data_IF_028100417419
#
_entry.id   IF_028100417419
#
_cell.length_a   1.000
_cell.length_b   1.000
_cell.length_c   1.000
_cell.angle_alpha   90.00
_cell.angle_beta   90.00
_cell.angle_gamma   90.00
#
_symmetry.space_group_name_H-M   'P 1'
#
loop_
_entity.id
_entity.type
_entity.pdbx_description
1 polymer ?
#
# COMPACT_ATOMS: atom_id res chain seq x y z
N UNK A 1 2.27 -15.74 -20.65
CA UNK A 1 2.82 -17.05 -19.74
C UNK A 1 1.12 -17.81 -19.51
N UNK A 2 1.42 -19.55 -19.72
CA UNK A 2 0.16 -20.26 -19.81
C UNK A 2 -0.68 -20.13 -18.14
N UNK A 3 -1.68 -19.78 -17.99
CA UNK A 3 -2.51 -19.70 -16.77
C UNK A 3 -1.98 -20.84 -16.10
N UNK A 4 -1.76 -21.39 -14.81
CA UNK A 4 -1.11 -22.43 -13.95
C UNK A 4 -2.22 -22.50 -12.73
N UNK A 5 -2.12 -23.65 -12.30
CA UNK A 5 -2.28 -24.22 -10.70
C UNK A 5 -2.14 -24.54 -10.14
N UNK A 6 -1.93 -24.13 -8.59
CA UNK A 6 -0.97 -25.18 -8.04
C UNK A 6 -2.28 -26.09 -7.11
N UNK A 7 -1.90 -27.13 -7.14
CA UNK A 7 -2.83 -28.25 -6.00
C UNK A 7 -1.57 -29.15 -5.41
N UNK A 8 -2.69 -29.84 -4.17
CA UNK A 8 -2.05 -30.69 -3.74
C UNK A 8 -1.32 -31.93 -4.58
N UNK A 9 -0.18 -32.49 -4.41
CA UNK A 9 0.08 -33.32 -5.30
C UNK A 9 -0.31 -35.13 -5.41
N UNK A 10 -1.35 -35.01 -3.70
CA UNK A 10 -1.92 -36.62 -3.17
C UNK A 10 -3.07 -36.27 -3.99
N UNK A 11 -3.78 -34.85 -4.02
CA UNK A 11 -5.20 -34.88 -5.21
C UNK A 11 -4.82 -35.44 -6.71
N UNK A 12 -3.64 -35.31 -7.37
CA UNK A 12 -3.49 -35.90 -8.94
C UNK A 12 -3.22 -37.32 -8.84
N UNK A 13 -3.82 -37.99 -10.14
CA UNK A 13 -3.21 -39.35 -10.23
C UNK A 13 -1.62 -39.78 -10.86
N UNK A 14 -1.63 -40.84 -10.56
CA UNK A 14 -0.24 -41.03 -10.52
C UNK A 14 0.53 -40.81 -11.68
N UNK A 15 -0.46 -40.74 -13.11
CA UNK A 15 0.23 -41.14 -14.57
C UNK A 15 0.39 -39.56 -14.78
N UNK A 16 0.02 -38.57 -13.90
CA UNK A 16 0.27 -37.12 -14.09
C UNK A 16 1.52 -36.50 -14.15
N UNK A 17 2.59 -37.17 -13.58
CA UNK A 17 3.85 -37.79 -12.73
C UNK A 17 4.89 -38.39 -13.65
N UNK A 18 4.36 -39.39 -14.12
CA UNK A 18 5.03 -40.10 -15.26
C UNK A 18 5.73 -39.28 -16.55
N UNK A 19 5.31 -38.11 -16.86
CA UNK A 19 5.49 -36.88 -18.03
C UNK A 19 6.90 -36.39 -17.22
N UNK A 20 7.07 -36.18 -15.96
CA UNK A 20 8.21 -35.44 -15.44
C UNK A 20 9.25 -36.23 -15.24
N UNK A 21 9.67 -37.58 -15.98
CA UNK A 21 10.68 -38.61 -15.50
C UNK A 21 12.10 -38.21 -15.85
N UNK A 22 12.81 -37.53 -15.32
CA UNK A 22 14.27 -38.14 -15.63
C UNK A 22 14.14 -38.92 -16.47
N UNK A 23 15.31 -38.60 -17.20
CA UNK A 23 16.15 -39.86 -17.86
C UNK A 23 17.18 -40.51 -17.00
N UNK A 24 16.93 -40.41 -15.40
CA UNK A 24 17.75 -40.85 -14.56
C UNK A 24 17.09 -41.54 -13.54
N UNK A 25 17.20 -43.07 -13.58
CA UNK A 25 16.39 -44.27 -12.76
C UNK A 25 16.67 -43.72 -10.91
N UNK A 26 18.25 -43.16 -10.60
CA UNK A 26 18.17 -42.96 -9.36
C UNK A 26 16.95 -41.93 -9.10
N UNK A 27 16.38 -41.01 -10.11
CA UNK A 27 15.61 -39.69 -9.72
C UNK A 27 14.09 -40.13 -9.86
N UNK A 28 14.03 -41.38 -10.19
CA UNK A 28 12.23 -42.15 -10.25
C UNK A 28 12.23 -42.43 -9.17
N UNK A 29 12.74 -43.28 -8.43
CA UNK A 29 12.87 -43.16 -7.18
C UNK A 29 12.44 -42.46 -6.02
N UNK A 30 12.34 -41.04 -5.88
CA UNK A 30 12.67 -39.95 -5.01
C UNK A 30 11.08 -39.26 -5.79
N UNK A 31 10.76 -39.19 -6.80
CA UNK A 31 9.41 -38.86 -7.28
C UNK A 31 8.25 -39.14 -6.98
N UNK A 32 8.55 -40.49 -6.58
CA UNK A 32 6.99 -41.57 -5.83
C UNK A 32 6.96 -41.54 -3.92
N UNK A 33 8.40 -40.56 -3.69
CA UNK A 33 8.03 -40.33 -2.14
C UNK A 33 7.48 -38.74 -1.80
N UNK A 34 7.11 -38.15 -3.04
CA UNK A 34 6.33 -37.10 -2.48
C UNK A 34 4.57 -37.66 -2.76
N UNK A 35 4.83 -38.60 -2.45
CA UNK A 35 3.45 -39.16 -1.96
C UNK A 35 3.17 -39.95 -0.27
N UNK A 36 4.35 -39.90 -0.19
CA UNK A 36 4.81 -40.67 1.23
C UNK A 36 4.69 -39.44 2.76
N UNK A 37 4.31 -39.76 3.77
CA UNK A 37 4.27 -39.70 5.09
C UNK A 37 4.34 -37.99 5.61
N UNK A 38 4.39 -37.08 4.28
CA UNK A 38 4.60 -35.67 4.72
C UNK A 38 3.41 -34.87 3.14
N UNK A 39 2.52 -35.33 3.02
CA UNK A 39 1.32 -35.23 2.13
C UNK A 39 1.19 -33.58 2.38
N UNK A 40 0.83 -33.20 3.19
CA UNK A 40 0.26 -31.22 3.43
C UNK A 40 1.39 -30.54 2.89
N UNK A 41 2.34 -30.82 2.43
CA UNK A 41 3.20 -29.29 2.08
C UNK A 41 3.96 -29.83 0.61
N UNK A 42 3.20 -31.06 -0.02
CA UNK A 42 3.84 -31.22 -1.53
C UNK A 42 3.21 -31.05 -2.09
N UNK A 43 3.37 -29.98 -3.13
CA UNK A 43 2.54 -29.55 -4.07
C UNK A 43 2.96 -29.54 -5.66
N UNK A 44 2.12 -29.65 -6.63
CA UNK A 44 2.06 -29.81 -8.01
C UNK A 44 1.88 -28.26 -8.62
N UNK A 45 2.74 -28.09 -9.87
CA UNK A 45 1.79 -26.98 -10.77
C UNK A 45 1.60 -27.47 -12.06
N UNK A 46 0.05 -26.77 -12.33
CA UNK A 46 -0.29 -27.56 -13.62
C UNK A 46 -1.06 -26.32 -14.54
N UNK A 47 -0.92 -26.35 -15.51
CA UNK A 47 -1.26 -25.64 -16.73
C UNK A 47 -2.90 -26.18 -17.01
N UNK A 48 -3.24 -24.91 -16.95
CA UNK A 48 -4.81 -24.58 -16.61
C UNK A 48 -5.32 -24.84 -18.27
N UNK A 49 -4.56 -24.94 -18.99
CA UNK A 49 -5.37 -25.25 -20.57
C UNK A 49 -5.27 -26.67 -20.99
N UNK A 50 -3.88 -27.24 -20.81
CA UNK A 50 -3.29 -28.53 -20.71
C UNK A 50 -3.77 -29.77 -19.90
N UNK A 51 -4.24 -29.37 -18.33
CA UNK A 51 -3.63 -29.81 -17.22
C UNK A 51 -2.34 -30.50 -16.75
N UNK A 52 -1.84 -30.03 -17.64
CA UNK A 52 0.13 -31.30 -17.40
C UNK A 52 0.88 -30.33 -16.42
N UNK A 53 1.67 -31.16 -15.69
CA UNK A 53 2.09 -30.88 -14.54
C UNK A 53 3.34 -30.19 -15.25
N UNK A 54 3.91 -28.74 -14.75
CA UNK A 54 5.25 -28.04 -15.03
C UNK A 54 5.96 -27.78 -14.22
N UNK A 55 5.84 -28.56 -13.03
CA UNK A 55 6.59 -28.81 -11.69
C UNK A 55 6.17 -28.82 -10.41
N UNK A 56 6.77 -29.19 -9.22
CA UNK A 56 6.66 -29.68 -8.41
C UNK A 56 7.57 -28.83 -6.93
N UNK A 57 6.90 -28.59 -6.05
CA UNK A 57 6.88 -28.28 -5.06
C UNK A 57 7.19 -28.77 -3.40
N UNK A 58 8.20 -29.50 -3.18
CA UNK A 58 8.35 -30.25 -1.70
C UNK A 58 8.70 -29.83 -0.30
N UNK A 59 7.53 -29.31 0.19
CA UNK A 59 8.81 -29.13 1.79
C UNK A 59 8.19 -30.16 3.40
N UNK A 60 8.85 -30.20 4.20
CA UNK A 60 8.36 -30.71 5.46
C UNK A 60 8.78 -30.08 6.75
N UNK A 61 7.77 -29.96 7.59
CA UNK A 61 7.80 -29.14 8.94
C UNK A 61 8.78 -29.46 9.81
N UNK A 62 9.62 -29.15 9.89
CA UNK A 62 10.99 -28.88 10.87
C UNK A 62 10.46 -28.37 12.38
N UNK A 63 11.75 -28.69 13.70
CA UNK A 63 11.40 -28.09 14.48
C UNK A 63 11.10 -26.52 14.68
N UNK A 64 9.72 -25.89 15.58
CA UNK A 64 9.68 -24.52 15.81
C UNK A 64 8.63 -23.87 15.06
N UNK A 65 7.86 -24.84 14.36
CA UNK A 65 6.80 -24.12 13.00
C UNK A 65 7.18 -23.72 11.99
N UNK A 66 8.36 -24.32 11.66
CA UNK A 66 8.99 -23.83 10.30
C UNK A 66 9.01 -24.83 9.33
N UNK A 67 9.21 -24.14 8.40
CA UNK A 67 8.45 -25.42 6.88
C UNK A 67 9.93 -25.26 5.85
N UNK A 68 10.84 -26.40 6.23
CA UNK A 68 11.97 -26.75 5.08
C UNK A 68 11.43 -27.06 3.83
N UNK A 69 11.96 -26.22 2.39
CA UNK A 69 11.40 -26.85 1.18
C UNK A 69 12.77 -27.23 0.74
N UNK A 70 12.63 -28.94 0.92
CA UNK A 70 13.66 -29.91 0.54
C UNK A 70 13.40 -29.82 -1.27
N UNK A 71 12.76 -29.38 -1.82
CA UNK A 71 12.77 -29.65 -3.59
C UNK A 71 12.01 -28.65 -4.14
N UNK A 72 12.54 -27.97 -5.54
CA UNK A 72 11.63 -27.31 -6.35
C UNK A 72 11.78 -27.63 -7.49
N UNK A 73 11.49 -28.32 -8.50
CA UNK A 73 11.75 -28.39 -9.76
C UNK A 73 10.53 -28.40 -10.86
N UNK A 74 11.03 -28.09 -11.88
CA UNK A 74 10.42 -27.79 -13.30
C UNK A 74 10.61 -28.32 -14.80
N UNK A 75 9.68 -28.37 -15.21
CA UNK A 75 10.22 -29.07 -16.40
C UNK A 75 10.99 -28.28 -17.84
N UNK A 76 11.91 -28.70 -18.21
CA UNK A 76 13.19 -28.11 -18.80
C UNK A 76 12.70 -28.21 -20.06
N UNK A 77 11.54 -28.15 -20.94
CA UNK A 77 11.04 -28.25 -22.38
C UNK A 77 10.05 -26.40 -22.22
N UNK A 78 9.91 -26.36 -20.91
CA UNK A 78 9.23 -24.91 -20.79
C UNK A 78 10.35 -23.52 -20.93
N UNK A 79 11.96 -23.67 -20.85
CA UNK A 79 12.71 -23.22 -20.77
C UNK A 79 13.09 -22.53 -21.56
N UNK A 80 12.40 -21.49 -22.22
CA UNK A 80 12.72 -20.31 -23.27
C UNK A 80 13.36 -19.24 -22.22
N UNK A 81 12.86 -19.30 -20.91
CA UNK A 81 13.09 -18.17 -19.42
C UNK A 81 13.18 -18.86 -18.40
N UNK A 82 14.60 -19.58 -18.34
CA UNK A 82 14.89 -20.12 -16.99
C UNK A 82 13.98 -19.89 -15.91
N UNK A 83 14.19 -18.46 -15.49
CA UNK A 83 13.64 -17.62 -14.12
C UNK A 83 12.54 -17.59 -13.59
N UNK A 84 11.73 -17.83 -14.93
CA UNK A 84 9.87 -17.16 -14.25
C UNK A 84 9.46 -18.41 -14.01
N UNK A 85 9.22 -19.74 -14.01
CA UNK A 85 8.13 -20.62 -13.60
C UNK A 85 8.57 -21.16 -12.20
N UNK A 86 9.50 -21.45 -11.71
CA UNK A 86 10.17 -21.52 -10.24
C UNK A 86 9.79 -20.20 -9.09
N UNK A 87 10.12 -19.34 -10.15
CA UNK A 87 9.17 -17.88 -9.70
C UNK A 87 7.77 -18.08 -9.14
N UNK A 88 6.91 -18.32 -9.71
CA UNK A 88 5.81 -18.50 -10.14
C UNK A 88 5.02 -19.56 -9.33
N UNK A 89 5.71 -20.47 -9.01
CA UNK A 89 5.20 -21.83 -8.32
C UNK A 89 5.65 -21.67 -6.79
N UNK A 90 7.36 -21.04 -6.66
CA UNK A 90 7.37 -20.96 -4.98
C UNK A 90 6.22 -19.77 -4.53
N UNK A 91 6.07 -18.66 -5.08
CA UNK A 91 5.00 -17.89 -4.72
C UNK A 91 3.88 -18.11 -3.90
N UNK A 92 3.45 -18.85 -5.36
CA UNK A 92 2.21 -19.67 -5.15
C UNK A 92 1.76 -20.13 -3.80
N UNK A 93 3.22 -21.17 -3.73
CA UNK A 93 3.22 -21.89 -2.76
C UNK A 93 3.40 -21.76 -1.01
N UNK A 94 3.81 -20.35 -0.80
CA UNK A 94 3.91 -19.74 0.13
C UNK A 94 2.74 -19.01 0.30
N UNK A 95 1.98 -18.55 -0.64
CA UNK A 95 0.98 -17.59 -0.05
C UNK A 95 -0.24 -18.70 -0.03
N UNK A 96 0.30 -19.88 -0.30
CA UNK A 96 -0.89 -21.22 0.70
C UNK A 96 -0.63 -21.03 1.75
N UNK A 97 0.84 -21.48 1.97
CA UNK A 97 1.45 -21.29 3.54
C UNK A 97 1.06 -20.15 4.24
N UNK A 98 0.65 -18.92 3.86
CA UNK A 98 0.59 -18.01 4.57
C UNK A 98 -0.82 -17.52 4.78
N UNK A 99 -1.65 -18.77 3.87
CA UNK A 99 -2.91 -18.32 4.07
C UNK A 99 -4.29 -19.66 4.55
N UNK A 100 -3.46 -21.10 4.95
CA UNK A 100 -4.60 -22.00 5.35
C UNK A 100 -4.29 -22.23 6.26
N UNK A 101 -5.59 -22.90 6.95
CA UNK A 101 -5.76 -22.83 8.82
C UNK A 101 -4.31 -24.12 9.16
N UNK A 102 -4.22 -25.30 8.40
CA UNK A 102 -3.26 -26.14 8.70
C UNK A 102 -2.11 -25.70 8.68
N UNK A 103 -2.13 -24.57 8.02
CA UNK A 103 -0.41 -24.31 7.92
C UNK A 103 -0.26 -22.37 8.56
N UNK A 104 -1.29 -22.16 9.12
CA UNK A 104 -1.71 -21.29 9.85
C UNK A 104 -0.30 -20.47 11.07
N UNK A 105 0.26 -22.19 11.71
CA UNK A 105 0.94 -21.89 12.92
C UNK A 105 2.58 -21.99 12.03
N UNK A 106 2.69 -22.16 10.89
CA UNK A 106 4.27 -21.82 10.01
C UNK A 106 4.57 -20.21 9.85
N UNK A 107 5.68 -20.22 10.88
CA UNK A 107 6.38 -18.36 10.90
C UNK A 107 7.57 -18.16 9.95
N UNK A 108 8.18 -19.29 9.93
CA UNK A 108 9.35 -19.38 9.15
C UNK A 108 8.85 -20.62 7.13
N UNK A 109 10.00 -20.44 6.69
CA UNK A 109 10.29 -21.13 5.52
C UNK A 109 12.04 -21.06 5.18
N UNK A 110 12.54 -22.27 5.41
CA UNK A 110 13.48 -22.85 5.26
C UNK A 110 13.81 -23.68 3.89
N UNK A 111 14.67 -22.91 3.09
CA UNK A 111 15.27 -23.41 1.44
C UNK A 111 16.82 -23.97 1.56
N UNK A 112 17.11 -25.11 1.06
CA UNK A 112 18.46 -25.19 0.93
C UNK A 112 19.35 -24.38 0.54
N UNK A 113 20.71 -24.05 0.34
CA UNK A 113 21.77 -23.30 -0.64
C UNK A 113 21.56 -23.87 -1.88
N UNK A 114 21.32 -23.54 -2.95
CA UNK A 114 21.04 -23.66 -4.54
C UNK A 114 20.45 -22.89 -5.09
N UNK A 115 19.06 -22.37 -4.33
CA UNK A 115 18.32 -21.52 -5.03
C UNK A 115 19.18 -20.02 -5.26
N UNK A 116 18.41 -19.12 -6.18
CA UNK A 116 18.89 -18.37 -6.19
C UNK A 116 18.88 -16.99 -5.47
N UNK A 117 19.53 -16.29 -4.36
CA UNK A 117 18.58 -15.23 -3.39
C UNK A 117 17.91 -14.11 -4.35
N UNK A 118 18.07 -13.95 -5.35
CA UNK A 118 17.80 -12.94 -6.73
C UNK A 118 16.35 -13.78 -6.65
N UNK A 119 15.76 -14.92 -6.69
CA UNK A 119 14.61 -15.40 -6.60
C UNK A 119 14.06 -14.80 -5.73
N UNK A 120 14.43 -14.89 -4.59
CA UNK A 120 13.16 -14.92 -3.46
C UNK A 120 13.22 -13.27 -2.97
N UNK A 121 14.32 -12.82 -3.07
CA UNK A 121 13.77 -11.33 -2.90
C UNK A 121 13.21 -10.69 -4.49
N UNK A 122 13.41 -10.99 -5.40
CA UNK A 122 12.31 -10.66 -6.42
C UNK A 122 10.38 -11.27 -6.33
N UNK A 123 10.71 -12.27 -5.57
CA UNK A 123 9.25 -12.68 -4.77
C UNK A 123 8.82 -11.29 -3.49
N UNK A 124 9.73 -11.03 -3.11
CA UNK A 124 9.31 -10.01 -1.96
C UNK A 124 9.58 -10.31 -0.38
N UNK A 125 10.49 -11.88 -0.85
CA UNK A 125 10.80 -12.01 0.75
C UNK A 125 11.97 -11.59 1.00
N UNK A 126 12.21 -11.83 2.48
CA UNK A 126 13.65 -10.98 3.14
C UNK A 126 14.43 -12.23 3.65
N UNK A 127 14.97 -12.72 3.30
CA UNK A 127 16.45 -13.68 3.24
C UNK A 127 17.53 -13.37 4.42
N UNK A 128 17.43 -14.59 5.18
CA UNK A 128 18.63 -14.26 6.32
C UNK A 128 19.76 -16.05 6.22
N UNK A 129 20.87 -16.18 6.12
CA UNK A 129 21.70 -17.17 6.04
C UNK A 129 21.66 -17.42 7.74
N UNK A 130 21.35 -18.86 7.97
CA UNK A 130 21.81 -19.93 9.16
C UNK A 130 22.56 -21.15 8.96
N UNK A 131 23.77 -21.28 9.56
CA UNK A 131 24.39 -22.34 9.64
C UNK A 131 23.70 -23.30 10.18
N UNK A 132 23.65 -24.53 10.20
CA UNK A 132 23.76 -25.63 10.80
C UNK A 132 24.63 -26.36 11.56
N UNK A 133 24.94 -25.89 12.80
CA UNK A 133 25.46 -27.05 13.99
C UNK A 133 26.64 -28.44 12.87
N UNK A 134 27.46 -28.35 12.59
CA UNK A 134 28.40 -29.31 11.82
C UNK A 134 28.50 -29.81 10.74
N UNK A 135 27.53 -29.07 9.66
CA UNK A 135 27.61 -28.94 8.15
C UNK A 135 27.44 -27.95 7.73
N UNK A 136 28.54 -27.61 6.58
CA UNK A 136 28.15 -26.56 5.40
C UNK A 136 27.29 -26.11 4.21
N UNK A 137 25.86 -26.59 5.37
CA UNK A 137 24.95 -26.02 4.44
C UNK A 137 24.09 -24.73 4.87
N UNK A 138 24.56 -23.85 4.28
CA UNK A 138 23.76 -22.27 4.33
C UNK A 138 22.78 -22.55 3.97
N UNK A 139 21.68 -22.04 5.11
CA UNK A 139 20.29 -22.19 4.70
C UNK A 139 19.45 -20.69 4.82
N UNK A 140 18.52 -20.61 3.75
CA UNK A 140 18.03 -19.44 2.90
C UNK A 140 16.66 -19.34 3.85
N UNK A 141 16.65 -18.63 4.71
CA UNK A 141 15.31 -18.20 5.69
C UNK A 141 14.69 -17.08 5.49
N UNK A 142 12.98 -17.62 5.19
CA UNK A 142 12.05 -16.87 4.84
C UNK A 142 11.10 -16.48 6.00
N UNK A 143 10.75 -15.51 6.74
CA UNK A 143 9.97 -14.88 7.47
C UNK A 143 8.75 -14.85 7.24
N UNK A 144 7.80 -15.60 7.24
CA UNK A 144 6.42 -15.40 6.74
C UNK A 144 5.17 -13.76 7.76
N UNK A 145 5.90 -14.27 9.41
CA UNK A 145 5.37 -12.90 9.96
C UNK A 145 5.97 -12.42 10.01
N UNK A 146 7.08 -11.91 9.60
CA UNK A 146 7.78 -10.37 9.94
C UNK A 146 7.28 -9.61 8.43
N UNK A 147 6.78 -8.64 9.07
CA UNK A 147 6.71 -7.61 8.00
C UNK A 147 7.46 -6.02 8.30
N UNK A 148 8.50 -5.70 7.33
CA UNK A 148 8.95 -4.61 7.41
C UNK A 148 7.91 -3.33 7.60
N UNK A 149 7.86 -2.31 8.58
CA UNK A 149 6.74 -1.17 8.54
C UNK A 149 7.38 -0.19 9.04
N UNK A 150 7.22 1.04 8.20
CA UNK A 150 7.83 2.18 8.70
C UNK A 150 6.38 3.45 9.22
N UNK A 151 6.79 4.18 10.11
CA UNK A 151 5.93 5.33 10.17
C UNK A 151 6.81 6.87 9.63
N UNK A 152 5.97 7.50 8.66
CA UNK A 152 6.74 8.97 8.17
C UNK A 152 5.64 9.53 8.31
N UNK A 153 6.21 10.97 8.84
CA UNK A 153 5.60 12.23 9.15
C UNK A 153 5.73 12.99 7.89
N UNK A 154 3.95 13.09 6.98
CA UNK A 154 4.18 13.70 5.52
C UNK A 154 3.65 15.21 5.41
N UNK A 155 3.98 16.06 4.92
CA UNK A 155 3.98 17.41 4.86
C UNK A 155 4.09 17.96 6.43
N UNK A 156 5.38 17.56 6.76
CA UNK A 156 5.70 18.03 7.87
C UNK A 156 6.22 19.66 7.91
N UNK A 157 6.19 20.22 8.91
CA UNK A 157 6.54 21.37 9.26
C UNK A 157 8.26 21.36 9.53
N UNK A 158 9.61 21.82 8.79
CA UNK A 158 10.55 21.67 9.11
C UNK A 158 11.23 22.39 10.39
N UNK A 159 10.78 23.42 11.23
CA UNK A 159 10.88 23.89 12.20
C UNK A 159 10.39 22.86 13.14
N UNK A 160 9.44 22.40 13.12
CA UNK A 160 8.92 21.75 14.35
C UNK A 160 9.02 19.78 14.15
N UNK A 161 9.90 19.25 15.20
CA UNK A 161 9.79 17.72 15.22
C UNK A 161 8.23 17.19 15.49
N UNK A 162 7.68 16.28 14.80
CA UNK A 162 6.62 15.65 15.34
C UNK A 162 5.94 16.52 14.48
N UNK A 163 5.37 17.43 13.54
CA UNK A 163 4.42 17.97 12.55
C UNK A 163 4.29 17.04 11.31
N UNK A 164 3.28 17.64 10.93
CA UNK A 164 2.97 16.56 9.79
C UNK A 164 1.80 15.87 9.75
N UNK A 165 1.66 15.01 9.09
CA UNK A 165 0.56 13.96 9.13
C UNK A 165 0.94 12.95 9.04
N UNK A 166 1.68 11.67 10.02
CA UNK A 166 1.49 10.56 10.37
C UNK A 166 1.33 9.24 9.37
N UNK A 167 1.77 8.16 8.57
CA UNK A 167 1.48 7.03 7.83
C UNK A 167 1.96 6.25 8.47
N UNK A 168 1.62 5.01 8.51
CA UNK A 168 2.31 3.66 8.31
C UNK A 168 2.45 3.31 6.73
N UNK A 169 3.67 2.87 6.68
CA UNK A 169 4.11 2.10 5.51
C UNK A 169 4.72 0.97 5.11
N UNK A 170 3.67 -0.33 4.25
CA UNK A 170 4.38 -1.10 4.53
C UNK A 170 4.54 -1.68 2.89
N UNK A 171 5.34 -2.25 2.34
CA UNK A 171 5.67 -2.87 1.27
C UNK A 171 5.39 -4.78 1.65
N UNK A 172 3.89 -5.31 1.00
CA UNK A 172 3.62 -6.34 1.30
C UNK A 172 4.41 -7.17 0.55
N UNK A 173 4.63 -8.45 1.18
CA UNK A 173 5.72 -9.31 0.23
C UNK A 173 4.94 -10.30 -0.45
N UNK A 174 3.59 -10.24 -0.82
CA UNK A 174 2.74 -10.74 -1.80
C UNK A 174 1.81 -10.06 -2.96
N UNK A 175 1.99 -10.47 -3.71
CA UNK A 175 1.72 -10.09 -4.95
C UNK A 175 -0.13 -10.39 -4.83
N UNK A 176 -0.83 -9.26 -4.64
CA UNK A 176 -2.46 -9.35 -4.78
C UNK A 176 -2.64 -9.64 -6.21
N UNK A 177 -3.89 -9.95 -6.80
CA UNK A 177 -4.31 -9.99 -8.30
C UNK A 177 -5.14 -8.16 -8.09
N UNK A 178 -4.50 -7.66 -9.09
CA UNK A 178 -5.16 -6.04 -9.37
C UNK A 178 -7.28 -5.95 -9.59
N UNK A 179 -7.74 -5.01 -8.23
CA UNK A 179 -9.13 -4.76 -8.64
C UNK A 179 -9.30 -4.07 -9.88
N UNK A 180 -10.24 -4.62 -10.82
CA UNK A 180 -10.78 -3.82 -11.54
C UNK A 180 -12.03 -3.88 -10.64
N UNK A 181 -12.58 -2.40 -11.14
CA UNK A 181 -14.53 -1.99 -10.94
C UNK A 181 -15.36 -2.50 -11.93
N UNK A 182 -16.01 -3.44 -12.18
CA UNK A 182 -16.30 -3.99 -13.24
C UNK A 182 -16.33 -5.95 -13.40
N UNK A 183 -15.17 -6.41 -12.44
CA UNK A 183 -14.81 -7.85 -12.52
C UNK A 183 -16.49 -8.53 -11.75
N UNK A 184 -17.70 -8.55 -12.47
CA UNK A 184 -18.28 -8.86 -12.09
C UNK A 184 -19.12 -9.94 -12.55
N UNK A 185 -19.19 -11.73 -12.46
CA UNK A 185 -19.76 -12.82 -13.22
C UNK A 185 -19.46 -13.05 -14.03
N UNK A 186 -18.52 -13.94 -14.15
CA UNK A 186 -18.04 -15.38 -14.36
C UNK A 186 -17.02 -15.69 -14.33
N UNK A 187 -17.15 -17.17 -13.48
CA UNK A 187 -16.20 -18.51 -13.31
C UNK A 187 -17.00 -19.29 -14.32
N UNK A 188 -15.86 -19.77 -15.19
CA UNK A 188 -16.65 -21.10 -15.42
C UNK A 188 -16.01 -22.04 -13.69
N UNK A 189 -17.15 -22.06 -13.15
CA UNK A 189 -17.23 -22.82 -12.03
C UNK A 189 -16.37 -24.40 -12.43
N UNK A 190 -15.42 -24.39 -12.15
CA UNK A 190 -14.99 -25.40 -12.45
C UNK A 190 -13.21 -25.71 -11.40
N UNK A 191 -13.21 -25.59 -10.19
CA UNK A 191 -12.10 -26.35 -9.61
C UNK A 191 -11.10 -25.45 -9.20
N UNK A 192 -11.60 -24.67 -7.74
CA UNK A 192 -10.20 -24.55 -7.08
C UNK A 192 -11.47 -24.32 -5.74
N UNK A 193 -11.16 -24.92 -4.47
CA UNK A 193 -11.73 -25.11 -3.42
C UNK A 193 -10.68 -25.23 -2.04
N UNK A 194 -10.54 -24.58 -1.40
CA UNK A 194 -9.79 -25.24 0.09
C UNK A 194 -11.48 -25.20 0.61
N UNK A 195 -12.26 -26.26 0.64
CA UNK A 195 -14.01 -25.78 1.80
C UNK A 195 -13.62 -25.73 3.20
N UNK A 196 -14.13 -24.52 3.77
CA UNK A 196 -14.27 -23.82 4.79
C UNK A 196 -15.61 -25.50 5.34
N UNK A 197 -15.37 -26.49 6.31
CA UNK A 197 -16.06 -27.46 6.73
C UNK A 197 -17.96 -26.29 7.28
N UNK A 198 -17.86 -25.42 6.84
CA UNK A 198 -19.55 -25.01 7.34
C UNK A 198 -20.03 -24.43 6.39
N UNK A 199 -18.97 -23.82 5.71
CA UNK A 199 -19.87 -23.01 4.26
C UNK A 199 -19.59 -23.30 3.25
N UNK A 200 -18.25 -24.26 2.73
CA UNK A 200 -19.02 -24.78 1.52
C UNK A 200 -17.76 -23.88 0.24
N UNK A 201 -17.82 -22.33 1.16
CA UNK A 201 -16.84 -21.52 0.23
C UNK A 201 -15.77 -21.41 -0.23
N UNK A 202 -14.91 -21.58 -1.40
CA UNK A 202 -12.98 -21.17 -1.18
C UNK A 202 -13.02 -19.98 -0.51
N UNK A 203 -12.26 -20.08 0.54
CA UNK A 203 -11.09 -18.55 0.89
C UNK A 203 -10.47 -18.02 0.03
N UNK A 204 -11.05 -16.78 -0.57
CA UNK A 204 -10.09 -16.02 -1.69
C UNK A 204 -8.56 -15.77 -1.01
N UNK A 205 -7.42 -15.91 -1.44
CA UNK A 205 -6.00 -15.71 -1.28
C UNK A 205 -6.29 -13.85 -1.21
N UNK A 206 -7.45 -12.66 -2.04
CA UNK A 206 -7.56 -11.68 -1.64
C UNK A 206 -8.18 -11.41 -0.31
N UNK A 207 -8.75 -12.44 0.63
CA UNK A 207 -9.66 -12.27 1.60
C UNK A 207 -8.24 -12.22 2.73
N UNK A 208 -7.10 -13.51 2.45
CA UNK A 208 -6.27 -13.47 3.59
C UNK A 208 -4.86 -11.92 3.18
N UNK A 209 -5.18 -11.48 2.38
CA UNK A 209 -4.60 -9.76 2.00
C UNK A 209 -5.21 -8.99 2.98
N UNK A 210 -6.52 -8.96 2.81
CA UNK A 210 -7.12 -7.71 3.21
C UNK A 210 -7.32 -8.32 4.85
N UNK A 211 -7.49 -9.36 4.89
CA UNK A 211 -7.83 -9.45 6.83
C UNK A 211 -6.13 -8.81 7.43
N UNK A 212 -4.81 -8.97 6.58
CA UNK A 212 -3.57 -8.62 7.23
C UNK A 212 -3.76 -6.86 7.26
N UNK A 213 -4.27 -6.27 5.85
CA UNK A 213 -4.49 -5.07 5.90
C UNK A 213 -5.07 -4.05 6.78
N UNK A 214 -6.17 -4.88 7.22
CA UNK A 214 -7.13 -4.64 7.69
C UNK A 214 -6.44 -4.82 9.40
N UNK A 215 -5.86 -5.76 9.82
CA UNK A 215 -5.18 -6.32 11.19
C UNK A 215 -4.36 -5.08 11.32
N UNK A 216 -3.32 -5.43 10.13
CA UNK A 216 -2.08 -3.77 10.54
C UNK A 216 -2.86 -2.59 10.70
N UNK A 217 -4.21 -1.83 10.02
CA UNK A 217 -4.73 -0.82 10.19
C UNK A 217 -5.03 -0.38 11.21
N UNK A 218 -5.73 -1.52 11.70
CA UNK A 218 -6.40 -1.25 13.06
C UNK A 218 -5.30 -1.32 14.27
N UNK A 219 -3.99 -2.24 13.87
CA UNK A 219 -2.97 -2.23 15.25
C UNK A 219 -2.30 -1.13 15.11
N UNK A 220 -2.07 -0.46 14.14
CA UNK A 220 -1.48 1.29 14.13
C UNK A 220 -2.09 2.39 14.40
N UNK A 221 -3.60 2.09 14.37
CA UNK A 221 -4.62 3.24 14.84
C UNK A 221 -4.08 4.72 14.45
N UNK A 222 -3.68 4.70 12.82
CA UNK A 222 -3.67 6.28 12.52
C UNK A 222 -4.74 6.26 11.47
N UNK A 223 -4.42 7.56 10.76
CA UNK A 223 -5.74 7.89 10.20
C UNK A 223 -5.48 7.03 8.95
N UNK A 224 -4.37 6.34 8.32
CA UNK A 224 -4.30 5.37 6.83
C UNK A 224 -3.12 4.91 7.55
N UNK A 225 -2.69 3.99 7.02
CA UNK A 225 -1.72 2.73 6.60
C UNK A 225 -1.87 2.30 5.27
N UNK A 226 -0.86 3.38 4.83
CA UNK A 226 -0.64 2.20 3.33
C UNK A 226 0.19 0.72 3.38
N UNK A 227 -0.68 0.12 2.47
CA UNK A 227 0.18 -1.09 2.06
C UNK A 227 0.75 -1.18 0.29
N UNK A 228 1.72 -1.29 -0.10
CA UNK A 228 2.40 -1.18 -1.45
C UNK A 228 2.48 -2.15 -1.77
N UNK A 229 2.37 -2.56 -3.44
CA UNK A 229 2.96 -3.71 -3.87
C UNK A 229 3.96 -3.35 -4.72
N UNK A 230 5.06 -4.13 -4.95
CA UNK A 230 5.98 -3.71 -6.16
C UNK A 230 5.44 -4.23 -7.57
N UNK A 231 5.38 -3.13 -8.52
CA UNK A 231 4.61 -4.14 -10.19
C UNK A 231 5.76 -4.35 -11.40
N UNK A 232 7.27 -3.77 -10.53
CA UNK A 232 8.20 -3.61 -11.57
C UNK A 232 8.62 -2.41 -12.09
N UNK A 233 9.76 -2.34 -13.12
CA UNK A 233 10.17 -1.23 -13.63
C UNK A 233 9.57 -1.21 -14.83
N UNK A 234 9.74 -0.05 -15.59
CA UNK A 234 9.22 0.69 -16.94
C UNK A 234 10.49 0.20 -17.57
N UNK A 235 10.06 -0.15 -18.96
CA UNK A 235 11.31 -0.07 -19.69
C UNK A 235 12.24 0.95 -20.29
N UNK A 236 12.00 2.15 -19.32
CA UNK A 236 12.78 3.42 -19.12
C UNK A 236 13.39 3.54 -18.65
N UNK A 237 13.58 2.39 -17.64
CA UNK A 237 14.31 2.06 -16.24
C UNK A 237 14.87 3.32 -15.10
N UNK A 238 14.05 4.31 -15.49
CA UNK A 238 13.75 5.40 -14.79
C UNK A 238 12.17 5.64 -13.91
N UNK A 239 11.29 4.63 -14.07
CA UNK A 239 9.73 4.73 -13.85
C UNK A 239 10.01 2.91 -13.28
N UNK A 240 9.60 3.55 -11.18
CA UNK A 240 9.11 1.72 -10.95
C UNK A 240 7.46 2.42 -11.10
N UNK A 241 6.15 1.11 -10.98
CA UNK A 241 5.26 0.78 -10.18
C UNK A 241 4.91 -0.12 -9.31
N UNK A 242 4.05 0.70 -8.82
CA UNK A 242 3.62 0.21 -7.32
C UNK A 242 2.02 0.04 -7.10
N UNK A 243 1.27 -0.75 -7.05
CA UNK A 243 0.06 -0.48 -6.28
C UNK A 243 0.16 -0.32 -5.01
N UNK A 244 -0.99 0.65 -4.55
CA UNK A 244 -1.10 1.40 -3.19
C UNK A 244 -2.31 1.16 -2.76
N UNK A 245 -2.71 0.97 -1.39
CA UNK A 245 -3.93 0.77 -1.04
C UNK A 245 -3.72 1.48 0.65
N UNK A 246 -5.05 2.22 0.91
CA UNK A 246 -4.82 2.75 2.44
C UNK A 246 -5.80 2.41 3.18
N UNK A 247 -5.51 1.75 4.13
CA UNK A 247 -6.82 1.42 5.75
C UNK A 247 -6.79 2.22 6.51
N UNK A 248 -7.93 2.63 6.95
CA UNK A 248 -8.04 3.08 8.10
C UNK A 248 -8.84 2.23 8.90
N UNK A 249 -9.09 2.37 10.71
CA UNK A 249 -9.65 1.57 11.19
C UNK A 249 -11.04 1.23 10.87
N UNK A 250 -11.68 1.82 10.43
CA UNK A 250 -13.16 1.90 9.80
C UNK A 250 -13.12 1.57 8.31
N UNK A 251 -12.04 0.94 7.39
CA UNK A 251 -12.33 0.82 6.00
C UNK A 251 -11.32 1.09 5.17
N UNK A 252 -11.10 1.05 4.08
CA UNK A 252 -10.43 1.69 2.83
C UNK A 252 -10.42 2.61 2.32
N UNK A 253 -9.82 4.12 2.05
CA UNK A 253 -10.28 4.69 0.86
C UNK A 253 -9.60 4.60 -0.53
N UNK A 254 -10.21 5.50 -1.22
CA UNK A 254 -9.83 5.40 -2.03
C UNK A 254 -8.20 6.25 -2.73
N UNK A 255 -8.64 7.21 -2.10
CA UNK A 255 -6.90 8.39 -1.99
C UNK A 255 -6.76 8.88 -0.83
N UNK A 256 -5.45 9.11 -1.02
CA UNK A 256 -5.13 9.72 0.45
C UNK A 256 -3.58 10.47 -0.02
N UNK A 257 -3.64 11.85 -0.13
CA UNK A 257 -2.46 12.38 -0.40
C UNK A 257 -1.39 12.20 0.58
N UNK A 258 -1.21 12.27 1.79
CA UNK A 258 -0.87 12.25 3.01
C UNK A 258 0.30 10.69 3.22
N UNK A 259 -0.60 9.99 3.07
CA UNK A 259 0.04 8.96 2.97
C UNK A 259 0.85 8.28 1.77
N UNK A 260 -0.11 9.09 0.74
CA UNK A 260 0.94 8.62 -0.45
C UNK A 260 2.13 9.51 -0.51
N UNK A 261 2.49 10.22 -0.06
CA UNK A 261 3.83 11.44 0.33
C UNK A 261 4.55 10.51 1.00
N UNK A 262 3.97 9.55 2.16
CA UNK A 262 4.76 9.39 3.28
C UNK A 262 5.58 7.99 2.42
N UNK A 263 4.72 7.31 1.69
CA UNK A 263 4.93 5.81 0.84
C UNK A 263 6.14 6.31 0.22
N UNK A 264 5.76 7.32 -0.49
CA UNK A 264 6.88 7.28 -1.72
C UNK A 264 8.24 7.98 -1.50
N UNK A 265 8.09 8.82 -0.39
CA UNK A 265 9.48 9.40 0.89
C UNK A 265 10.18 8.19 1.20
N UNK A 266 9.29 6.83 2.61
CA UNK A 266 9.68 5.45 2.65
C UNK A 266 10.22 4.86 1.40
N UNK A 267 9.69 4.69 0.57
CA UNK A 267 10.68 4.10 -0.60
C UNK A 267 11.95 4.50 -1.17
N UNK A 268 11.96 5.29 -1.63
CA UNK A 268 13.66 6.06 -1.53
C UNK A 268 14.27 6.64 -0.23
N UNK A 269 13.62 6.19 0.99
CA UNK A 269 14.57 6.63 1.93
C UNK A 269 15.09 5.26 2.42
N UNK A 270 16.49 5.34 2.21
CA UNK A 270 17.61 4.39 2.48
C UNK A 270 17.44 3.58 4.05
N UNK A 271 17.06 4.76 5.11
CA UNK A 271 16.86 3.90 6.20
C UNK A 271 15.20 3.57 6.63
N UNK A 272 14.41 3.50 5.85
CA UNK A 272 13.37 2.59 5.48
C UNK A 272 13.43 1.36 5.90
N UNK A 273 14.41 1.12 5.36
CA UNK A 273 15.12 -0.35 4.48
C UNK A 273 13.38 -1.38 4.19
N UNK A 274 12.57 -0.51 3.64
CA UNK A 274 11.44 -1.20 3.02
C UNK A 274 11.95 -1.95 1.53
N UNK A 275 12.39 -1.88 0.74
CA UNK A 275 13.02 -2.35 -0.29
C UNK A 275 14.66 -3.06 0.15
N UNK A 276 14.53 -4.21 -0.90
CA UNK A 276 16.35 -4.15 -1.29
C UNK A 276 16.94 -3.00 -1.40
N UNK A 277 18.23 -3.07 -1.23
CA UNK A 277 19.11 -1.94 -1.49
C UNK A 277 19.69 -2.07 -2.83
N UNK A 278 19.51 -0.87 -3.56
CA UNK A 278 19.58 -0.59 -5.35
C UNK A 278 18.48 -0.77 -5.90
N UNK A 279 17.42 -1.27 -5.32
CA UNK A 279 16.12 -1.93 -6.00
C UNK A 279 15.70 0.19 -7.20
N UNK A 280 15.76 0.67 -6.03
CA UNK A 280 15.09 2.41 -6.69
C UNK A 280 16.58 3.14 -7.42
N UNK A 281 17.73 2.79 -8.05
CA UNK A 281 18.71 2.67 -8.14
C UNK A 281 18.72 3.57 -9.59
N UNK A 282 18.89 4.66 -9.47
CA UNK A 282 18.24 5.55 -11.13
C UNK A 282 16.98 6.06 -11.03
N UNK A 283 15.67 5.48 -10.80
CA UNK A 283 14.80 5.72 -10.72
C UNK A 283 14.24 7.10 -9.62
N UNK A 284 13.61 7.53 -10.45
CA UNK A 284 13.19 8.94 -10.24
C UNK A 284 11.58 9.26 -10.55
N UNK A 285 11.29 8.73 -10.84
CA UNK A 285 9.27 8.70 -10.93
C UNK A 285 8.68 7.04 -10.15
N UNK A 286 7.61 7.63 -9.44
CA UNK A 286 6.67 6.20 -9.10
C UNK A 286 5.56 6.10 -9.96
N UNK A 287 4.92 5.62 -10.07
CA UNK A 287 3.35 5.38 -10.54
C UNK A 287 2.68 4.86 -9.56
N UNK A 288 1.44 4.97 -8.94
CA UNK A 288 1.43 4.08 -7.78
C UNK A 288 -0.19 3.84 -8.26
N UNK A 289 -0.70 2.81 -9.00
CA UNK A 289 -2.12 2.25 -9.23
C UNK A 289 -2.75 2.11 -7.66
N UNK A 290 -4.01 3.08 -7.73
CA UNK A 290 -4.75 3.21 -6.74
C UNK A 290 -6.24 2.65 -7.48
N UNK A 291 -7.40 2.66 -6.46
CA UNK A 291 -8.64 2.64 -6.57
C UNK A 291 -9.66 3.94 -7.56
N UNK A 292 -8.66 5.21 -7.10
CA UNK A 292 -8.76 6.61 -7.54
C UNK A 292 -7.79 6.59 -9.07
N UNK A 293 -7.41 5.68 -9.13
CA UNK A 293 -6.62 5.66 -10.73
C UNK A 293 -5.06 5.72 -10.16
N UNK A 294 -4.25 6.14 -11.25
CA UNK A 294 -2.80 6.11 -11.17
C UNK A 294 -2.57 7.87 -10.57
N UNK A 295 -1.56 7.47 -9.92
CA UNK A 295 -0.90 8.84 -8.72
C UNK A 295 0.82 8.64 -9.50
N UNK A 296 1.39 10.02 -9.54
CA UNK A 296 2.69 10.21 -9.57
C UNK A 296 3.39 10.83 -9.12
N UNK A 297 4.78 9.93 -8.39
CA UNK A 297 5.29 11.07 -7.77
C UNK A 297 6.54 10.96 -8.32
N UNK A 298 7.58 11.95 -8.47
CA UNK A 298 8.69 12.33 -9.24
C UNK A 298 9.34 12.76 -7.68
N UNK A 299 10.83 12.78 -7.42
CA UNK A 299 12.13 12.93 -6.75
C UNK A 299 13.26 13.65 -7.57
N UNK A 300 13.39 15.06 -7.42
CA UNK A 300 14.11 15.61 -7.85
C UNK A 300 15.70 15.72 -7.38
N UNK A 301 16.50 15.86 -8.20
CA UNK A 301 18.03 15.78 -7.66
C UNK A 301 18.35 16.12 -6.08
N UNK A 302 17.59 16.68 -5.66
CA UNK A 302 18.00 17.05 -4.19
C UNK A 302 17.12 16.44 -3.22
N UNK A 303 16.58 15.28 -3.80
CA UNK A 303 15.74 14.58 -2.66
C UNK A 303 14.16 14.91 -2.99
N UNK A 304 13.74 16.00 -3.26
CA UNK A 304 12.37 16.61 -2.73
C UNK A 304 11.62 15.60 -3.64
N UNK A 305 10.35 15.85 -3.04
CA UNK A 305 9.08 14.57 -3.72
C UNK A 305 8.07 15.28 -4.42
N UNK A 306 7.63 15.22 -5.71
CA UNK A 306 6.20 16.32 -6.17
C UNK A 306 5.76 14.99 -6.17
N UNK A 307 4.18 15.17 -5.48
CA UNK A 307 3.11 14.29 -6.18
C UNK A 307 2.07 15.20 -6.92
N UNK A 308 1.66 14.55 -7.99
CA UNK A 308 0.59 15.23 -9.03
C UNK A 308 -0.73 14.60 -9.21
N UNK A 309 -1.43 15.50 -8.94
CA UNK A 309 -3.27 15.50 -8.42
C UNK A 309 -4.09 16.13 -9.39
N UNK A 310 -4.87 15.71 -9.61
CA UNK A 310 -6.60 16.46 -10.97
C UNK A 310 -6.30 17.65 -10.01
N UNK A 311 -6.14 18.86 -10.86
CA UNK A 311 -7.00 20.74 -10.72
C UNK A 311 -8.37 20.09 -9.67
N UNK A 312 -8.05 20.74 -8.36
CA UNK A 312 -9.65 20.97 -8.56
C UNK A 312 -10.07 22.56 -7.78
N UNK A 313 -11.31 22.95 -8.49
CA UNK A 313 -11.65 23.88 -7.96
C UNK A 313 -12.79 24.29 -6.62
N UNK A 314 -12.83 25.21 -5.86
CA UNK A 314 -13.78 25.48 -5.39
C UNK A 314 -15.12 26.18 -6.55
N UNK A 315 -16.34 25.48 -6.76
CA UNK A 315 -16.88 25.52 -7.85
C UNK A 315 -17.65 26.53 -7.88
N UNK A 316 -17.90 28.27 -8.74
CA UNK A 316 -18.63 28.74 -8.34
C UNK A 316 -20.08 28.34 -8.87
N UNK A 317 -20.61 27.48 -9.44
CA UNK A 317 -21.57 26.90 -10.15
C UNK A 317 -22.35 26.31 -9.19
N UNK A 318 -21.40 25.82 -7.66
CA UNK A 318 -21.79 25.21 -6.48
C UNK A 318 -21.41 26.12 -5.08
N UNK A 319 -22.14 27.45 -5.33
CA UNK A 319 -22.25 27.95 -3.82
C UNK A 319 -22.94 27.21 -2.51
N UNK A 320 -21.94 27.66 -1.36
CA UNK A 320 -22.45 26.87 -0.59
C UNK A 320 -23.97 27.42 -0.21
N UNK A 321 -25.36 27.08 0.57
CA UNK A 321 -26.32 27.38 0.37
C UNK A 321 -26.11 28.29 1.36
N UNK A 322 -27.39 29.23 1.94
CA UNK A 322 -27.64 30.05 3.02
C UNK A 322 -27.47 28.88 4.12
N UNK A 323 -28.15 27.85 4.25
CA UNK A 323 -28.52 27.11 5.22
C UNK A 323 -26.91 26.27 5.43
N UNK A 324 -26.09 25.43 4.36
CA UNK A 324 -25.08 25.52 4.87
C UNK A 324 -23.90 26.76 5.57
N UNK A 325 -23.70 27.48 4.73
CA UNK A 325 -23.17 28.95 5.53
C UNK A 325 -23.65 28.84 6.78
N UNK A 326 -25.06 29.07 7.36
CA UNK A 326 -25.68 29.03 8.33
C UNK A 326 -25.28 28.22 9.53
N UNK A 327 -25.14 26.55 8.99
CA UNK A 327 -24.66 25.23 9.89
C UNK A 327 -23.26 25.62 9.93
N UNK A 328 -22.80 25.62 9.60
CA UNK A 328 -21.39 25.78 9.65
C UNK A 328 -20.82 26.74 10.36
N UNK A 329 -21.01 27.94 10.25
CA UNK A 329 -20.64 28.88 10.99
C UNK A 329 -21.08 28.73 12.66
N UNK A 330 -22.36 28.77 12.88
CA UNK A 330 -22.46 28.08 13.92
C UNK A 330 -21.90 26.78 14.67
N UNK A 331 -21.03 25.95 13.89
CA UNK A 331 -20.30 25.18 14.97
C UNK A 331 -18.80 25.10 14.83
N UNK A 332 -18.18 26.67 14.51
CA UNK A 332 -17.10 27.20 14.10
C UNK A 332 -17.19 28.71 15.45
N UNK A 333 -16.74 27.95 16.07
CA UNK A 333 -17.09 29.04 17.72
C UNK A 333 -16.03 29.94 17.34
N UNK A 334 -15.92 31.27 17.48
CA UNK A 334 -14.64 32.42 17.75
C UNK A 334 -14.60 33.12 16.29
N UNK A 335 -15.87 33.09 15.56
CA UNK A 335 -15.41 33.53 14.31
C UNK A 335 -16.68 34.40 13.84
N UNK A 336 -16.47 36.01 14.41
CA UNK A 336 -18.01 36.60 13.99
C UNK A 336 -17.88 37.01 12.56
N UNK A 337 -19.38 37.05 11.53
CA UNK A 337 -19.52 37.23 10.46
C UNK A 337 -18.74 38.63 9.76
N UNK A 338 -18.25 39.47 10.00
CA UNK A 338 -17.35 40.43 9.57
C UNK A 338 -16.13 40.03 9.56
N UNK A 339 -15.18 39.18 9.79
CA UNK A 339 -13.99 38.18 9.73
C UNK A 339 -13.95 37.35 8.51
N UNK A 340 -15.39 36.42 7.83
CA UNK A 340 -16.13 35.64 6.76
C UNK A 340 -15.50 36.67 5.70
N UNK A 341 -14.70 36.01 4.35
CA UNK A 341 -14.31 36.87 3.43
C UNK A 341 -15.22 35.94 2.74
N UNK A 342 -15.03 34.59 2.38
CA UNK A 342 -15.74 34.19 1.81
C UNK A 342 -16.48 32.72 1.92
N UNK A 343 -17.38 31.73 1.50
CA UNK A 343 -18.15 30.80 1.67
C UNK A 343 -17.93 29.69 0.55
N UNK A 344 -17.38 29.13 0.68
CA UNK A 344 -17.83 28.18 -1.06
C UNK A 344 -17.33 26.81 -0.57
N UNK A 345 -17.43 25.70 -1.71
CA UNK A 345 -18.11 24.49 -1.94
C UNK A 345 -17.53 23.97 -2.91
N UNK A 346 -16.49 22.57 -2.80
CA UNK A 346 -15.93 21.74 -3.94
C UNK A 346 -17.18 20.43 -4.16
N UNK A 347 -16.99 19.54 -5.13
CA UNK A 347 -17.49 18.29 -4.80
C UNK A 347 -17.69 18.01 -3.35
N UNK A 348 -16.49 17.69 -2.45
CA UNK A 348 -16.83 17.23 -1.76
C UNK A 348 -17.03 17.86 0.01
N UNK A 349 -16.24 19.16 0.08
CA UNK A 349 -16.09 20.31 0.79
C UNK A 349 -16.55 21.63 1.13
N UNK A 350 -16.61 22.21 2.49
CA UNK A 350 -16.90 23.64 1.97
C UNK A 350 -15.26 24.25 2.53
N UNK A 351 -15.57 25.48 1.97
CA UNK A 351 -14.33 25.99 2.27
C UNK A 351 -14.71 27.37 2.99
N UNK A 352 -14.43 27.66 4.23
CA UNK A 352 -14.42 29.23 4.94
C UNK A 352 -13.44 29.78 4.82
N UNK A 353 -13.16 31.41 4.27
CA UNK A 353 -12.28 32.13 3.89
C UNK A 353 -12.43 33.20 5.27
N UNK A 354 -11.54 33.35 5.71
CA UNK A 354 -11.62 34.50 7.19
C UNK A 354 -10.44 35.25 6.54
N UNK A 355 -10.78 36.87 7.21
CA UNK A 355 -10.14 37.85 6.77
C UNK A 355 -8.25 37.74 7.21
N UNK A 356 -7.80 36.68 7.94
CA UNK A 356 -6.45 36.29 8.73
C UNK A 356 -6.01 35.79 9.38
N UNK A 357 -4.99 35.29 9.27
CA UNK A 357 -4.35 34.29 10.08
C UNK A 357 -4.80 34.14 11.65
N UNK A 358 -4.92 35.41 12.64
CA UNK A 358 -5.16 35.23 13.86
C UNK A 358 -6.74 34.45 14.17
N UNK A 359 -7.50 34.92 12.75
CA UNK A 359 -9.09 34.57 12.57
C UNK A 359 -8.64 33.36 12.68
N UNK A 360 -7.86 32.63 11.56
CA UNK A 360 -7.75 31.38 11.29
C UNK A 360 -7.63 29.98 12.87
N UNK A 361 -6.65 30.61 13.61
CA UNK A 361 -5.97 30.36 14.97
C UNK A 361 -6.68 30.80 16.27
N UNK A 362 -8.13 31.46 16.05
CA UNK A 362 -8.62 31.70 16.78
C UNK A 362 -10.03 30.98 16.91
N UNK A 363 -10.43 29.59 16.05
CA UNK A 363 -11.22 29.30 15.80
C UNK A 363 -11.77 28.09 16.53
N UNK A 364 -12.41 27.87 17.52
CA UNK A 364 -12.58 26.60 18.13
C UNK A 364 -14.00 25.81 17.64
N UNK A 365 -13.70 24.22 16.76
CA UNK A 365 -14.45 23.60 16.35
C UNK A 365 -15.50 22.53 16.81
N UNK A 366 -17.03 23.03 16.88
CA UNK A 366 -17.86 22.38 17.78
C UNK A 366 -18.38 21.33 16.91
N UNK A 367 -17.06 20.10 17.23
CA UNK A 367 -17.37 18.65 16.95
C UNK A 367 -19.20 18.33 16.34
N UNK A 368 -19.80 17.94 17.39
CA UNK A 368 -20.99 17.63 17.06
C UNK A 368 -21.85 18.55 16.23
N UNK A 369 -22.07 19.81 16.13
CA UNK A 369 -22.75 20.22 15.18
C UNK A 369 -21.65 20.54 13.68
N UNK A 370 -20.48 20.35 13.74
CA UNK A 370 -20.24 19.99 12.35
C UNK A 370 -20.50 18.60 11.63
N UNK A 371 -20.42 17.74 12.45
CA UNK A 371 -20.64 16.90 11.88
C UNK A 371 -21.93 16.55 11.39
N UNK A 372 -22.82 17.19 11.59
CA UNK A 372 -24.28 17.13 10.85
C UNK A 372 -24.35 18.01 9.67
N UNK A 373 -23.25 18.89 9.18
CA UNK A 373 -23.16 19.61 8.09
C UNK A 373 -23.13 18.71 7.12
N UNK A 374 -23.59 18.60 5.89
CA UNK A 374 -23.71 17.47 4.82
C UNK A 374 -22.30 18.08 3.92
N UNK A 375 -21.35 17.58 4.48
CA UNK A 375 -20.06 17.66 3.74
C UNK A 375 -19.08 16.54 4.40
N UNK A 376 -17.99 16.12 3.36
CA UNK A 376 -16.60 15.14 3.97
C UNK A 376 -16.19 16.06 4.92
N UNK A 377 -15.28 17.61 4.53
CA UNK A 377 -15.11 18.20 5.39
C UNK A 377 -14.85 19.82 5.17
N UNK A 378 -14.54 20.15 6.39
CA UNK A 378 -14.77 21.59 6.28
C UNK A 378 -13.21 22.27 6.43
N UNK A 379 -12.66 23.07 5.29
CA UNK A 379 -11.64 23.65 5.45
C UNK A 379 -11.85 25.41 5.76
N UNK A 380 -10.91 26.23 6.75
CA UNK A 380 -10.98 27.36 7.18
C UNK A 380 -9.47 27.76 6.38
N UNK A 381 -9.42 29.39 6.26
CA UNK A 381 -8.09 29.28 5.14
C UNK A 381 -8.24 31.12 5.20
N UNK A 382 -6.72 31.40 5.16
CA UNK A 382 -6.97 32.79 5.23
C UNK A 382 -5.72 33.19 4.55
N UNK A 383 -5.51 34.34 3.90
CA UNK A 383 -4.35 35.14 2.88
C UNK A 383 -2.87 35.36 4.50
N UNK A 384 -1.82 34.98 4.08
CA UNK A 384 -1.15 35.28 5.09
C UNK A 384 0.02 36.46 4.76
N UNK A 385 0.43 36.90 5.81
CA UNK A 385 0.96 38.03 5.81
C UNK A 385 1.93 38.32 4.49
N UNK A 386 2.08 39.32 4.04
CA UNK A 386 3.12 39.81 3.11
C UNK A 386 4.59 39.89 4.14
N UNK A 387 4.97 39.80 4.88
CA UNK A 387 6.11 38.86 6.18
C UNK A 387 6.38 37.57 5.74
N UNK A 388 5.06 36.78 6.10
CA UNK A 388 5.22 35.52 5.94
C UNK A 388 5.89 34.60 4.69
N UNK A 389 6.88 33.42 4.95
CA UNK A 389 7.17 32.88 3.70
C UNK A 389 5.95 32.57 3.46
N UNK A 390 5.02 31.90 3.61
CA UNK A 390 3.80 31.20 2.83
C UNK A 390 2.75 32.03 2.69
N UNK A 391 1.81 31.95 1.54
CA UNK A 391 0.76 32.46 0.61
C UNK A 391 -0.53 32.36 1.47
N UNK A 392 -0.58 31.20 1.84
CA UNK A 392 -2.14 31.23 3.03
C UNK A 392 -1.93 30.07 4.14
N UNK A 393 -2.62 30.44 4.68
CA UNK A 393 -2.35 29.42 6.06
C UNK A 393 -4.28 28.36 5.89
N UNK A 394 -3.95 27.21 6.79
CA UNK A 394 -5.46 26.52 6.78
C UNK A 394 -5.29 25.89 8.09
N UNK A 395 -6.86 25.80 7.87
CA UNK A 395 -7.06 24.09 8.88
C UNK A 395 -8.20 23.03 8.44
N UNK A 396 -8.45 21.92 8.85
CA UNK A 396 -9.65 21.24 8.25
C UNK A 396 -10.09 20.52 9.41
N UNK A 397 -11.52 20.13 9.39
CA UNK A 397 -12.10 19.47 10.35
C UNK A 397 -12.82 18.52 9.60
N UNK A 398 -12.86 17.03 10.14
CA UNK A 398 -13.62 16.57 9.17
C UNK A 398 -14.48 15.34 10.33
N UNK A 399 -15.09 15.60 11.17
CA UNK A 399 -16.22 15.41 12.13
C UNK A 399 -16.98 13.94 11.94
N UNK A 400 -17.65 14.73 10.60
CA UNK A 400 -18.39 13.52 10.23
C UNK A 400 -17.66 12.18 9.39
N UNK A 401 -16.39 12.08 10.12
CA UNK A 401 -15.53 11.08 9.54
C UNK A 401 -14.80 10.54 10.76
N UNK A 402 -15.54 10.97 11.41
CA UNK A 402 -14.63 10.95 13.10
C UNK A 402 -13.07 11.62 13.45
N UNK A 403 -12.98 12.43 12.07
CA UNK A 403 -11.65 13.21 12.66
C UNK A 403 -11.70 14.26 12.86
N UNK A 404 -11.80 15.11 14.25
CA UNK A 404 -12.19 16.35 14.86
C UNK A 404 -10.86 17.08 13.93
N UNK A 405 -9.84 17.16 13.97
CA UNK A 405 -8.98 18.54 12.94
C UNK A 405 -7.83 17.55 12.32
N UNK A 406 -7.51 17.21 11.31
CA UNK A 406 -6.84 16.74 10.32
C UNK A 406 -5.52 17.76 10.88
N UNK A 407 -4.36 16.73 11.08
CA UNK A 407 -3.01 17.47 10.98
C UNK A 407 -2.84 18.22 9.94
N UNK A 408 -2.76 17.32 8.73
CA UNK A 408 -2.36 18.10 7.55
C UNK A 408 -3.09 17.55 6.46
N UNK A 409 -3.95 18.21 5.82
CA UNK A 409 -4.91 17.87 4.93
C UNK A 409 -4.45 17.77 3.05
N UNK A 410 -3.46 17.21 2.44
CA UNK A 410 -2.75 17.04 1.07
C UNK A 410 -3.66 17.82 0.27
N UNK A 411 -5.12 17.09 0.16
CA UNK A 411 -6.18 17.22 -0.89
C UNK A 411 -6.59 18.65 -0.28
N UNK A 412 -6.72 19.12 0.23
CA UNK A 412 -7.30 20.48 1.07
C UNK A 412 -6.01 21.54 -0.36
N UNK A 413 -5.11 21.23 -0.18
CA UNK A 413 -4.34 21.98 -1.00
C UNK A 413 -4.78 22.18 -2.86
N UNK A 414 -5.46 20.88 -2.69
CA UNK A 414 -5.21 20.88 -4.34
C UNK A 414 -6.73 21.84 -5.25
N UNK A 415 -7.15 22.22 -3.77
CA UNK A 415 -8.57 23.58 -4.20
C UNK A 415 -7.91 24.67 -3.96
N UNK A 416 -7.46 24.83 -2.74
CA UNK A 416 -6.55 26.16 -2.09
C UNK A 416 -5.66 26.53 -2.73
N UNK A 417 -4.86 25.94 -3.56
CA UNK A 417 -3.81 26.29 -4.85
C UNK A 417 -4.08 27.28 -5.50
N UNK A 418 -5.42 26.73 -6.48
CA UNK A 418 -6.05 27.46 -7.28
C UNK A 418 -7.10 28.37 -6.93
N UNK A 419 -7.55 28.38 -5.48
CA UNK A 419 -8.32 29.65 -5.21
C UNK A 419 -7.21 30.80 -4.75
N UNK A 420 -6.42 30.20 -3.74
CA UNK A 420 -5.25 31.72 -3.67
C UNK A 420 -4.40 32.00 -4.95
N UNK A 421 -4.15 31.36 -5.94
CA UNK A 421 -3.56 31.44 -7.38
C UNK A 421 -3.99 32.55 -8.09
N UNK A 422 -5.45 32.54 -8.15
CA UNK A 422 -6.88 33.76 -8.79
C UNK A 422 -6.34 34.79 -8.07
N UNK A 423 -6.32 34.31 -6.98
CA UNK A 423 -6.34 36.06 -5.51
C UNK A 423 -5.27 36.71 -6.18
N UNK A 424 -3.99 36.08 -5.74
CA UNK A 424 -2.43 36.47 -5.96
C UNK A 424 -2.30 36.88 -7.40
N UNK A 425 -2.26 36.00 -7.92
CA UNK A 425 -1.79 36.11 -10.00
C UNK A 425 -0.84 35.29 -9.59
N UNK A 426 -0.80 34.35 -9.29
CA UNK A 426 0.04 33.10 -9.07
C UNK A 426 0.03 32.06 -9.11
N UNK A 427 0.81 31.11 -9.40
CA UNK A 427 0.79 29.72 -10.49
C UNK A 427 1.90 28.52 -9.20
N UNK A 428 2.86 29.38 -8.55
CA UNK A 428 3.21 28.71 -7.33
C UNK A 428 3.00 29.03 -6.00
N UNK A 429 2.87 28.81 -5.39
CA UNK A 429 2.65 29.54 -3.32
C UNK A 429 3.06 28.07 -2.74
N UNK A 430 2.89 28.53 -1.57
CA UNK A 430 3.46 28.11 -0.22
C UNK A 430 2.30 27.93 0.75
N UNK A 431 1.31 26.81 1.14
CA UNK A 431 0.44 26.87 1.69
C UNK A 431 0.93 25.85 3.15
N UNK A 432 0.12 27.06 4.45
CA UNK A 432 0.75 26.19 5.66
C UNK A 432 -0.43 25.92 6.06
N UNK A 433 -0.30 24.80 7.51
CA UNK A 433 -1.92 24.21 7.79
C UNK A 433 -1.76 24.14 9.37
N UNK A 434 -2.10 25.27 9.99
CA UNK A 434 -2.25 25.34 11.60
C UNK A 434 -2.65 24.46 12.33
N UNK A 435 -2.42 23.58 12.13
CA UNK A 435 -2.95 22.28 13.19
C UNK A 435 -2.20 22.55 14.43
N UNK A 436 -2.87 21.71 15.61
CA UNK A 436 -1.84 21.20 16.51
C UNK A 436 -0.48 21.12 16.28
N UNK A 437 0.02 19.85 14.96
CA UNK A 437 1.21 19.38 14.87
C UNK A 437 1.51 20.11 13.62
N UNK A 438 0.82 21.07 12.62
CA UNK A 438 1.09 21.91 11.64
C UNK A 438 1.92 21.17 10.55
N UNK A 439 2.23 21.84 9.64
CA UNK A 439 3.18 21.27 7.98
C UNK A 439 3.02 22.16 6.83
N UNK A 440 3.77 21.88 5.93
CA UNK A 440 3.71 22.93 4.44
C UNK A 440 3.96 22.23 3.47
N UNK A 441 3.30 22.71 2.67
CA UNK A 441 3.52 22.43 1.12
C UNK A 441 4.01 23.12 0.05
N UNK A 442 4.51 23.09 -0.91
CA UNK A 442 4.47 24.03 -2.32
C UNK A 442 3.66 23.44 -2.73
N UNK A 443 3.09 24.74 -3.77
CA UNK A 443 1.57 23.93 -4.36
C UNK A 443 2.10 24.84 -5.97
N UNK A 444 1.86 23.87 -7.01
CA UNK A 444 2.17 24.83 -8.50
C UNK A 444 0.90 24.07 -9.07
N UNK A 445 0.14 25.40 -9.56
CA UNK A 445 -1.05 25.20 -10.65
C UNK A 445 -0.60 25.07 -12.33
N UNK A 446 -1.35 24.09 -12.66
CA UNK A 446 -1.21 23.90 -14.04
C UNK A 446 -2.38 24.01 -14.28
N UNK A 447 -2.80 25.05 -14.91
CA UNK A 447 -4.17 25.15 -15.71
C UNK A 447 -3.96 24.95 -17.29
N UNK A 448 -2.92 24.73 -17.65
CA UNK A 448 -2.63 23.99 -19.17
C UNK A 448 -3.09 22.81 -18.90
N UNK A 449 -2.66 21.94 -18.16
CA UNK A 449 -2.86 20.42 -17.90
C UNK A 449 -3.44 20.29 -16.88
N UNK A 450 -4.58 21.18 -16.60
CA UNK A 450 -5.72 20.98 -15.11
C UNK A 450 -5.09 19.70 -14.40
N UNK A 451 -3.95 20.39 -13.78
CA UNK A 451 -3.29 19.35 -12.65
C UNK A 451 -2.26 20.66 -11.52
N UNK A 452 -2.50 19.94 -10.18
CA UNK A 452 -2.00 20.44 -8.91
C UNK A 452 -0.51 19.80 -8.71
N UNK A 453 0.50 20.20 -8.28
CA UNK A 453 1.55 19.23 -7.98
C UNK A 453 1.81 19.91 -6.59
N UNK A 454 1.97 19.14 -5.72
CA UNK A 454 2.22 19.11 -4.42
C UNK A 454 3.45 18.84 -3.70
N UNK A 455 4.47 19.68 -3.57
CA UNK A 455 5.97 19.28 -2.77
C UNK A 455 5.71 19.81 -1.40
N UNK A 456 6.01 18.50 -0.89
CA UNK A 456 6.02 18.54 0.67
C UNK A 456 6.92 18.03 1.70
N UNK A 457 7.96 18.12 2.69
CA UNK A 457 8.79 17.74 3.07
C UNK A 457 7.99 16.44 3.72
N UNK A 458 9.09 15.16 4.16
CA UNK A 458 8.74 14.07 4.90
C UNK A 458 9.35 13.61 5.71
N UNK A 459 9.63 13.27 6.94
CA UNK A 459 10.61 12.47 7.97
C UNK A 459 10.45 11.48 8.36
N UNK A 460 10.78 10.31 8.66
CA UNK A 460 11.00 8.99 9.17
C UNK A 460 10.77 9.31 11.24
N UNK A 461 9.69 8.95 11.19
CA UNK A 461 9.55 8.63 12.94
C UNK A 461 9.98 7.57 13.42
N UNK A 462 9.57 6.28 12.59
CA UNK A 462 10.43 5.02 13.31
C UNK A 462 10.63 3.95 12.01
N UNK A 463 10.92 2.83 11.97
CA UNK A 463 11.23 1.91 11.69
C UNK A 463 11.10 0.70 12.12
N UNK A 464 10.78 -0.50 11.63
CA UNK A 464 10.43 -1.29 12.58
C UNK A 464 10.01 -2.63 12.20
N UNK A 465 9.84 -3.91 12.89
CA UNK A 465 9.14 -5.07 12.42
C UNK A 465 7.97 -5.88 12.98
N UNK A 466 7.22 -6.02 12.30
CA UNK A 466 5.70 -5.90 12.39
C UNK A 466 5.82 -7.65 12.61
N UNK A 467 5.62 -8.16 14.14
CA UNK A 467 5.73 -9.67 14.32
C UNK A 467 4.25 -9.79 14.35
N UNK A 468 3.40 -10.85 13.72
CA UNK A 468 2.27 -11.46 13.96
C UNK A 468 2.82 -13.11 14.18
N UNK A 469 1.22 -13.19 15.20
CA UNK A 469 0.74 -14.28 15.69
C UNK A 469 0.30 -15.21 14.95
N UNK A 470 -0.21 -16.42 14.68
CA UNK A 470 -0.81 -16.91 13.68
C UNK A 470 -2.36 -16.26 13.58
N UNK A 471 -2.38 -15.93 11.98
CA UNK A 471 -4.14 -15.31 11.83
C UNK A 471 -4.77 -16.49 12.05
N UNK A 472 -5.88 -16.56 13.26
CA UNK A 472 -7.04 -16.82 13.40
C UNK A 472 -8.29 -16.67 12.80
N UNK A 473 -8.03 -17.59 11.15
CA UNK A 473 -9.02 -17.09 10.23
C UNK A 473 -10.20 -17.70 10.41
#
# INVERSE_FOLDING_TARGET
MPSLKLVRADTLPQEAFETLSSPDPEKESEEVRCRGENAPFCWAAVGSEDGMVCGYIGASLVEDDALRVDKLLTRPQIDDNAGLLPLAMLRRYLDVVSSNEECARIGRVVARAGFDDALFEACGFRTSWEAEDGAPSTDLVIELRQTRIVCANAFNNPEKAFSGNPAAVCVLPFRTRSLEPGASKSFPTDGFSFVDNESGAPLRTEDSCEVFMKAVGNQMNLSETAFLRDLGAEEDGKTRRFEIRWKTPDGEVDLCGHATLASTFALWEPRSQLLAPGLLDGVDKLILESRSGELCARRDAQGAITLDFPLETLSEDLPASDAERKAVLRGLEGIDEPQVVFVGRNRMDLVIELCDREAVGQVVPNSALLASVPCRAISISALESTESPYDFVSRLFAPALGVDEDPFCGSAHCYLGPHYGRRLGKTEMRGFMLSKRTGSTDVKVSHETQRVYLRGGAELSWVGMLHSGPFAF
#
